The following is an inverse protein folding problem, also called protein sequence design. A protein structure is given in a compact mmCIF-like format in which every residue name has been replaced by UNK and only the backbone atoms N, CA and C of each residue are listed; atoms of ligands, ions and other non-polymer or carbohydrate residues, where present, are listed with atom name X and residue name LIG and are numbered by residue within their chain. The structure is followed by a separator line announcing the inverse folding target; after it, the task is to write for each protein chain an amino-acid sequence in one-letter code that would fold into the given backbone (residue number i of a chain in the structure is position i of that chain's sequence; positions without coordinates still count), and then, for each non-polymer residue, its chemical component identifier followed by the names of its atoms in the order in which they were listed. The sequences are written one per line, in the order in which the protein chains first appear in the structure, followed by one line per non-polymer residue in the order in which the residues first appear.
data_IF_310483761311
#
_entry.id   IF_310483761311
#
_cell.length_a   1.000
_cell.length_b   1.000
_cell.length_c   1.000
_cell.angle_alpha   90.00
_cell.angle_beta   90.00
_cell.angle_gamma   90.00
#
_symmetry.space_group_name_H-M   'P 1'
#
loop_
_entity.id
_entity.type
_entity.pdbx_description
1 polymer ?
#
# COMPACT_ATOMS: atom_id res chain seq x y z
N UNK A 1 -4.00 1.81 14.01
CA UNK A 1 -5.19 1.46 13.20
C UNK A 1 -4.84 1.25 11.77
N UNK A 2 -5.42 0.35 11.03
CA UNK A 2 -5.20 0.29 9.62
C UNK A 2 -5.80 1.41 8.83
N UNK A 3 -5.38 1.47 7.55
CA UNK A 3 -5.97 2.33 6.57
C UNK A 3 -5.61 1.85 5.20
N UNK A 4 -4.37 1.36 5.03
CA UNK A 4 -3.80 0.77 3.86
C UNK A 4 -3.97 1.41 2.52
N UNK A 5 -3.15 0.93 1.57
CA UNK A 5 -3.25 1.28 0.18
C UNK A 5 -2.57 2.57 -0.15
N UNK A 6 -1.96 3.21 0.86
CA UNK A 6 -1.51 4.56 0.75
C UNK A 6 -0.07 4.54 0.39
N UNK A 7 0.80 4.84 1.36
CA UNK A 7 2.21 4.75 1.18
C UNK A 7 2.89 4.24 2.40
N UNK A 8 3.72 3.21 2.17
CA UNK A 8 4.44 2.44 3.14
C UNK A 8 3.56 1.76 4.11
N UNK A 9 2.24 1.71 3.78
CA UNK A 9 1.25 1.64 4.79
C UNK A 9 0.90 0.20 5.01
N UNK A 10 0.37 -0.36 3.92
CA UNK A 10 0.39 -1.75 3.55
C UNK A 10 -0.38 -1.67 2.27
N UNK A 11 -0.44 -2.75 1.47
CA UNK A 11 -1.40 -2.92 0.44
C UNK A 11 -2.72 -3.25 1.06
N UNK A 12 -3.87 -2.83 0.50
CA UNK A 12 -5.10 -3.28 1.09
C UNK A 12 -5.42 -4.69 0.74
N UNK A 13 -5.80 -4.94 -0.53
CA UNK A 13 -6.10 -6.24 -1.02
C UNK A 13 -5.03 -6.70 -1.94
N UNK A 14 -4.21 -5.75 -2.43
CA UNK A 14 -3.23 -5.97 -3.46
C UNK A 14 -3.55 -5.12 -4.64
N UNK A 15 -3.63 -3.79 -4.43
CA UNK A 15 -4.00 -2.86 -5.44
C UNK A 15 -4.18 -1.51 -4.83
N UNK A 16 -3.08 -0.76 -4.69
CA UNK A 16 -3.02 0.49 -3.99
C UNK A 16 -3.88 1.59 -4.51
N UNK A 17 -4.15 2.57 -3.63
CA UNK A 17 -4.75 3.82 -3.94
C UNK A 17 -3.70 4.73 -4.50
N UNK A 18 -2.51 4.78 -3.86
CA UNK A 18 -1.48 5.69 -4.24
C UNK A 18 -0.41 5.04 -5.06
N UNK A 19 0.46 4.22 -4.45
CA UNK A 19 1.68 3.77 -5.07
C UNK A 19 1.53 2.47 -5.78
N UNK A 20 2.19 1.42 -5.27
CA UNK A 20 2.31 0.15 -5.93
C UNK A 20 2.87 -0.80 -4.93
N UNK A 21 2.00 -1.61 -4.30
CA UNK A 21 2.26 -2.71 -3.43
C UNK A 21 3.52 -3.47 -3.71
N UNK A 22 4.48 -3.44 -2.77
CA UNK A 22 5.77 -4.01 -2.99
C UNK A 22 5.71 -5.50 -2.89
N UNK A 23 4.82 -5.98 -2.00
CA UNK A 23 4.56 -7.32 -1.61
C UNK A 23 3.68 -7.19 -0.41
N UNK A 24 4.03 -6.27 0.50
CA UNK A 24 3.42 -6.15 1.78
C UNK A 24 3.13 -4.75 2.19
N UNK A 25 3.58 -3.76 1.38
CA UNK A 25 3.30 -2.38 1.64
C UNK A 25 3.52 -1.63 0.38
N UNK A 26 2.71 -0.58 0.20
CA UNK A 26 2.70 0.25 -0.97
C UNK A 26 3.93 1.04 -1.25
N UNK A 27 4.57 0.70 -2.38
CA UNK A 27 5.78 1.28 -2.90
C UNK A 27 5.45 2.55 -3.62
N UNK A 28 5.34 3.58 -2.76
CA UNK A 28 5.16 4.97 -3.02
C UNK A 28 6.32 5.53 -3.77
N UNK A 29 7.49 5.01 -3.40
CA UNK A 29 8.81 5.53 -3.64
C UNK A 29 9.06 6.27 -4.93
#
# INVERSE_FOLDING_TARGET
KPKCGLCRYRCCSGGCSSGKCVNGACDCS
#
